data_IF_858866623917
#
_entry.id   IF_858866623917
#
_cell.length_a   1.000
_cell.length_b   1.000
_cell.length_c   1.000
_cell.angle_alpha   90.00
_cell.angle_beta   90.00
_cell.angle_gamma   90.00
#
_symmetry.space_group_name_H-M   'P 1'
#
loop_
_entity.id
_entity.type
_entity.pdbx_description
1 polymer ?
#
# COMPACT_ATOMS: atom_id res chain seq x y z
N UNK A 1 -14.92 -64.31 19.95
CA UNK A 1 -13.81 -63.25 21.73
C UNK A 1 -12.54 -62.80 20.84
N UNK A 2 -12.37 -61.57 21.29
CA UNK A 2 -11.01 -60.38 20.91
C UNK A 2 -10.59 -60.27 19.62
N UNK A 3 -10.68 -59.31 18.67
CA UNK A 3 -9.65 -57.92 18.38
C UNK A 3 -8.65 -57.96 18.53
N UNK A 4 -7.42 -57.65 17.64
CA UNK A 4 -7.48 -56.11 17.35
C UNK A 4 -6.48 -55.71 15.69
N UNK A 5 -6.44 -54.67 15.45
CA UNK A 5 -5.87 -53.79 14.18
C UNK A 5 -4.63 -54.07 14.15
N UNK A 6 -4.01 -53.80 13.17
CA UNK A 6 -2.47 -52.78 12.98
C UNK A 6 -2.98 -51.82 13.16
N UNK A 7 -1.65 -51.33 13.58
CA UNK A 7 -1.12 -50.11 14.06
C UNK A 7 -1.06 -49.35 12.38
N UNK A 8 -1.74 -47.79 12.79
CA UNK A 8 -1.93 -47.00 11.32
C UNK A 8 -0.43 -45.79 12.63
N UNK A 9 0.93 -45.82 11.99
CA UNK A 9 1.79 -44.49 12.51
C UNK A 9 1.32 -43.68 11.65
N UNK A 10 0.81 -42.50 12.29
CA UNK A 10 0.78 -41.09 11.78
C UNK A 10 2.01 -40.14 11.86
N UNK A 11 2.42 -40.03 10.66
CA UNK A 11 3.41 -38.80 10.94
C UNK A 11 2.88 -37.79 11.18
N UNK A 12 3.21 -36.88 12.30
CA UNK A 12 2.45 -35.38 12.60
C UNK A 12 3.75 -34.85 11.98
N UNK A 13 3.53 -33.93 11.33
CA UNK A 13 4.22 -32.93 10.03
C UNK A 13 3.65 -31.40 11.12
N UNK A 14 5.19 -31.02 12.02
CA UNK A 14 4.89 -29.71 12.69
C UNK A 14 5.81 -28.80 12.09
N UNK A 15 4.37 -28.08 11.54
CA UNK A 15 4.89 -26.92 10.76
C UNK A 15 5.05 -25.46 12.11
N UNK A 16 6.72 -25.84 12.11
CA UNK A 16 7.31 -24.19 13.10
C UNK A 16 6.91 -22.86 12.24
N UNK A 17 5.72 -22.53 12.51
CA UNK A 17 5.84 -21.36 11.30
C UNK A 17 6.32 -20.38 12.68
N UNK A 18 7.97 -19.84 12.03
CA UNK A 18 8.38 -18.84 12.68
C UNK A 18 7.88 -17.13 12.99
N UNK A 19 7.20 -17.16 13.71
CA UNK A 19 6.52 -15.85 14.04
C UNK A 19 7.19 -14.48 14.04
N UNK A 20 8.78 -15.13 14.61
CA UNK A 20 9.51 -14.08 15.26
C UNK A 20 10.14 -13.12 13.94
N UNK A 21 9.94 -13.02 12.91
CA UNK A 21 10.00 -12.12 11.68
C UNK A 21 9.42 -10.84 11.79
N UNK A 22 8.54 -10.93 12.18
CA UNK A 22 7.68 -9.68 12.39
C UNK A 22 7.07 -8.75 13.15
N UNK A 23 8.65 -8.36 13.72
CA UNK A 23 9.21 -7.27 15.17
C UNK A 23 9.75 -6.57 14.85
N UNK A 24 10.52 -6.05 13.35
CA UNK A 24 11.58 -5.19 13.58
C UNK A 24 11.29 -3.81 12.85
N UNK A 25 10.37 -3.90 12.26
CA UNK A 25 9.98 -2.33 11.70
C UNK A 25 8.54 -1.73 12.39
N UNK A 26 7.87 -1.45 12.90
CA UNK A 26 6.78 -1.14 13.44
C UNK A 26 6.45 0.33 12.88
N UNK A 27 6.78 0.70 11.71
CA UNK A 27 6.62 1.96 11.07
C UNK A 27 6.95 1.91 9.93
N UNK A 28 6.14 1.10 8.64
CA UNK A 28 6.13 1.41 7.08
C UNK A 28 6.55 2.73 7.26
N UNK A 29 7.27 3.05 6.09
CA UNK A 29 7.68 4.96 5.53
C UNK A 29 6.08 4.66 5.18
N UNK A 30 5.73 4.13 4.21
CA UNK A 30 4.24 4.15 3.63
C UNK A 30 2.77 4.22 4.39
N UNK A 31 3.14 4.26 6.13
CA UNK A 31 2.22 3.68 7.20
C UNK A 31 1.87 5.79 7.25
N UNK A 32 3.15 6.46 7.35
CA UNK A 32 3.16 7.87 7.50
C UNK A 32 2.58 8.61 6.08
N UNK A 33 2.77 8.53 5.29
CA UNK A 33 2.14 8.64 4.25
C UNK A 33 0.55 8.62 3.52
N UNK A 34 0.61 7.11 3.80
CA UNK A 34 -1.08 6.76 4.14
C UNK A 34 -2.30 7.88 5.07
N UNK A 35 -0.91 7.80 6.54
CA UNK A 35 -1.70 8.52 7.25
C UNK A 35 -1.94 9.79 7.09
N UNK A 36 -0.99 10.47 6.23
CA UNK A 36 -1.46 11.78 5.49
C UNK A 36 -1.76 12.40 4.34
N UNK A 37 -2.34 11.49 3.85
CA UNK A 37 -3.29 11.43 2.69
C UNK A 37 -4.46 11.14 2.96
N UNK A 38 -4.69 10.36 3.99
CA UNK A 38 -5.82 9.73 4.56
C UNK A 38 -6.12 10.20 5.82
N UNK A 39 -6.21 10.81 6.60
CA UNK A 39 -6.35 11.56 8.21
C UNK A 39 -7.37 10.83 8.73
N UNK A 40 -8.38 10.61 8.04
CA UNK A 40 -9.63 10.50 8.33
C UNK A 40 -10.51 8.74 7.57
N UNK A 41 -8.90 8.05 7.46
CA UNK A 41 -9.50 6.75 6.90
C UNK A 41 -10.42 5.76 8.37
N UNK A 42 -11.01 4.97 8.21
CA UNK A 42 -11.43 4.16 9.14
C UNK A 42 -10.92 3.13 9.30
N UNK A 43 -10.85 2.45 8.25
CA UNK A 43 -9.88 1.54 7.58
C UNK A 43 -8.36 1.26 6.82
N UNK A 44 -7.61 0.63 6.71
CA UNK A 44 -6.69 0.88 5.37
C UNK A 44 -6.32 -0.81 5.26
N UNK A 45 -6.66 -1.01 4.10
CA UNK A 45 -6.09 -2.55 3.81
C UNK A 45 -4.72 -2.83 3.88
N UNK A 46 -4.27 -4.52 3.70
CA UNK A 46 -2.75 -4.72 3.66
C UNK A 46 -2.76 -4.20 2.45
N UNK A 47 -0.88 -4.02 1.50
CA UNK A 47 -0.59 -3.54 0.48
C UNK A 47 -1.02 -5.00 -0.46
N UNK A 48 -2.03 -5.19 -1.27
CA UNK A 48 -2.24 -6.06 -2.38
C UNK A 48 -2.95 -5.51 -3.79
N UNK A 49 -3.24 -7.17 -4.73
CA UNK A 49 -3.80 -6.69 -5.63
C UNK A 49 -3.21 -6.15 -6.73
N UNK A 50 -3.76 -5.87 -8.11
CA UNK A 50 -2.90 -5.64 -9.33
C UNK A 50 -3.64 -4.30 -9.97
N UNK A 51 -2.92 -3.50 -10.03
CA UNK A 51 -1.63 -3.05 -9.45
C UNK A 51 -1.54 -3.76 -8.13
N UNK A 52 -0.71 -3.01 -7.61
CA UNK A 52 -0.54 -3.52 -6.09
C UNK A 52 -0.94 -1.84 -5.31
N UNK A 53 -1.86 -2.21 -4.43
CA UNK A 53 -2.26 -0.82 -3.88
C UNK A 53 -2.77 -1.19 -2.23
N UNK A 54 -3.13 -0.29 -1.50
CA UNK A 54 -3.73 -0.12 -0.75
C UNK A 54 -5.33 0.66 -0.88
N UNK A 55 -6.26 -0.34 -0.04
CA UNK A 55 -7.67 -0.10 -0.22
C UNK A 55 -7.96 1.10 1.13
N UNK A 56 -9.04 1.92 0.90
CA UNK A 56 -8.83 2.95 2.19
C UNK A 56 -10.42 3.00 1.95
N UNK A 57 -10.74 2.68 4.01
CA UNK A 57 -12.38 2.77 3.74
C UNK A 57 -12.17 3.61 5.01
N UNK A 58 -14.13 4.59 4.67
CA UNK A 58 -14.89 5.23 5.31
C UNK A 58 -15.36 4.57 6.40
N UNK A 59 -15.45 3.43 6.42
CA UNK A 59 -16.14 2.32 7.26
C UNK A 59 -15.24 1.26 7.77
N UNK A 60 -14.99 0.88 8.66
CA UNK A 60 -14.36 -0.89 8.82
C UNK A 60 -15.40 -1.98 8.02
N UNK A 61 -14.59 -2.34 7.54
CA UNK A 61 -14.61 -3.69 6.75
C UNK A 61 -15.13 -4.79 7.29
N UNK A 62 -14.70 -4.51 9.17
CA UNK A 62 -15.02 -6.02 9.95
C UNK A 62 -16.42 -5.29 10.79
N UNK A 63 -16.54 -4.19 10.44
CA UNK A 63 -17.94 -3.92 11.05
C UNK A 63 -19.56 -3.62 10.51
N UNK A 64 -19.36 -3.67 8.80
CA UNK A 64 -19.90 -3.39 7.61
C UNK A 64 -19.32 -4.19 6.50
N UNK A 65 -19.40 -5.49 6.62
CA UNK A 65 -19.54 -6.44 5.04
C UNK A 65 -19.52 -5.97 3.69
N UNK A 66 -20.74 -5.25 3.69
CA UNK A 66 -20.54 -4.09 2.44
C UNK A 66 -19.91 -3.18 2.01
N UNK A 67 -18.84 -2.71 3.17
CA UNK A 67 -18.15 -1.51 3.39
C UNK A 67 -17.16 -1.58 1.59
N UNK A 68 -17.60 -0.52 0.92
CA UNK A 68 -16.66 -1.09 -0.35
C UNK A 68 -15.31 0.31 -0.55
N UNK A 69 -14.38 0.11 -0.72
CA UNK A 69 -13.35 1.24 -1.10
C UNK A 69 -13.68 2.67 -1.15
N UNK A 70 -13.53 3.74 -0.75
CA UNK A 70 -13.49 4.72 -1.12
C UNK A 70 -12.62 5.38 -1.60
N UNK A 71 -11.00 5.33 -1.23
CA UNK A 71 -10.11 5.51 -2.13
C UNK A 71 -9.37 4.33 -1.97
N UNK A 72 -8.00 4.76 -3.09
CA UNK A 72 -7.18 3.70 -3.27
C UNK A 72 -5.86 4.57 -3.17
N UNK A 73 -4.64 3.91 -2.62
CA UNK A 73 -3.15 4.53 -2.62
C UNK A 73 -2.31 3.75 -3.18
N UNK A 74 -1.38 4.65 -3.92
CA UNK A 74 -0.38 3.20 -4.86
C UNK A 74 1.26 4.20 -4.63
N UNK A 75 1.50 3.26 -4.44
CA UNK A 75 3.21 3.58 -4.93
C UNK A 75 3.51 3.29 -6.46
N UNK A 76 4.37 4.69 -7.24
CA UNK A 76 4.18 4.92 -8.61
C UNK A 76 4.91 3.90 -8.96
N UNK A 77 5.92 3.24 -8.36
CA UNK A 77 7.06 1.90 -8.46
C UNK A 77 5.91 0.77 -8.87
N UNK A 78 4.44 0.62 -8.11
CA UNK A 78 3.60 -0.60 -7.96
C UNK A 78 3.54 -0.29 -9.37
N UNK A 79 3.18 0.24 -10.04
CA UNK A 79 2.49 0.44 -11.72
C UNK A 79 3.57 0.51 -12.48
N UNK A 80 4.60 1.67 -12.64
CA UNK A 80 6.23 1.51 -13.01
C UNK A 80 7.17 1.38 -12.43
N UNK A 81 7.78 0.28 -12.13
CA UNK A 81 8.40 -0.65 -11.60
C UNK A 81 9.79 0.18 -11.50
N UNK A 82 9.99 0.69 -13.23
CA UNK A 82 11.35 1.54 -13.24
C UNK A 82 11.18 3.27 -13.21
N UNK A 83 10.33 3.80 -12.39
CA UNK A 83 10.09 5.01 -12.56
C UNK A 83 11.42 5.95 -12.01
N UNK A 84 12.03 6.67 -13.43
CA UNK A 84 13.29 7.39 -13.15
C UNK A 84 12.72 9.13 -13.51
N UNK A 85 13.36 9.84 -12.47
CA UNK A 85 13.80 11.02 -13.08
C UNK A 85 14.80 11.35 -13.72
N UNK A 86 15.63 12.78 -13.93
CA UNK A 86 16.39 13.23 -14.47
C UNK A 86 17.81 11.83 -14.30
N UNK A 87 17.95 11.82 -13.17
CA UNK A 87 19.51 10.86 -12.89
C UNK A 87 19.66 9.63 -11.71
N UNK A 88 17.96 9.29 -11.39
CA UNK A 88 17.62 8.18 -10.68
C UNK A 88 16.38 7.70 -10.18
N UNK A 89 16.09 6.60 -9.92
CA UNK A 89 14.76 6.77 -8.87
C UNK A 89 14.15 7.45 -8.25
N UNK A 90 13.03 7.82 -8.69
CA UNK A 90 12.07 8.53 -7.94
C UNK A 90 10.79 7.94 -7.99
N UNK A 91 9.88 8.21 -6.52
CA UNK A 91 9.17 7.00 -6.35
C UNK A 91 8.08 8.25 -5.35
N UNK A 92 6.76 8.06 -5.53
CA UNK A 92 5.98 9.39 -5.40
C UNK A 92 4.92 7.81 -4.48
N UNK A 93 3.92 8.60 -3.27
CA UNK A 93 2.79 7.71 -3.28
C UNK A 93 1.64 8.65 -3.59
N UNK A 94 0.88 8.18 -4.36
CA UNK A 94 -0.62 8.66 -4.61
C UNK A 94 -2.29 8.33 -4.19
N UNK A 95 -2.39 8.97 -3.52
CA UNK A 95 -3.76 8.65 -3.31
C UNK A 95 -5.18 9.23 -4.62
N UNK A 96 -5.70 8.26 -4.77
CA UNK A 96 -7.32 8.50 -5.37
C UNK A 96 -8.13 7.95 -4.88
N UNK A 97 -9.45 9.00 -5.33
CA UNK A 97 -10.45 8.38 -4.95
C UNK A 97 -11.00 7.27 -5.96
N UNK A 98 -12.49 7.06 -5.68
CA UNK A 98 -13.36 5.88 -6.97
C UNK A 98 -13.57 6.73 -7.85
N UNK A 99 -13.48 7.96 -8.27
CA UNK A 99 -13.96 8.53 -9.77
C UNK A 99 -12.73 8.57 -10.42
N UNK A 100 -11.12 8.56 -9.87
CA UNK A 100 -9.76 8.88 -10.74
C UNK A 100 -9.56 9.86 -10.24
N UNK A 101 -9.84 10.98 -8.87
CA UNK A 101 -9.41 12.54 -8.62
C UNK A 101 -8.43 11.89 -7.58
N UNK A 102 -7.63 12.59 -7.90
CA UNK A 102 -6.36 12.38 -6.84
C UNK A 102 -6.10 13.32 -6.05
N UNK A 103 -6.53 12.98 -4.86
CA UNK A 103 -7.09 13.41 -3.13
C UNK A 103 -5.67 14.08 -2.47
N UNK A 104 -4.42 13.38 -3.02
CA UNK A 104 -2.81 14.28 -3.12
C UNK A 104 -1.86 13.39 -3.63
N UNK A 105 -0.98 13.97 -3.06
CA UNK A 105 0.57 13.12 -3.80
C UNK A 105 1.68 13.55 -2.38
N UNK A 106 2.64 12.66 -2.92
CA UNK A 106 4.11 13.10 -1.89
C UNK A 106 4.79 12.15 -2.53
N UNK A 107 6.12 12.88 -2.48
CA UNK A 107 7.54 12.09 -3.22
C UNK A 107 8.14 11.61 -1.70
N UNK A 108 8.11 10.18 -2.10
CA UNK A 108 8.86 9.36 -0.69
C UNK A 108 10.34 9.25 -0.74
N UNK A 109 10.99 8.97 -1.86
CA UNK A 109 12.11 8.85 -2.37
C UNK A 109 12.47 9.66 -3.69
N UNK A 110 14.16 10.03 -3.49
CA UNK A 110 14.47 10.16 -4.99
C UNK A 110 16.53 9.92 -4.69
N UNK A 111 16.59 9.65 -5.81
CA UNK A 111 18.54 9.47 -5.80
C UNK A 111 18.58 10.88 -6.69
N UNK A 112 17.69 11.90 -7.37
CA UNK A 112 18.16 12.02 -8.28
C UNK A 112 18.76 13.60 -7.78
N UNK A 113 20.20 14.03 -7.86
CA UNK A 113 21.13 14.97 -7.26
C UNK A 113 19.57 16.41 -7.25
N UNK A 114 19.03 16.44 -8.04
CA UNK A 114 18.32 17.72 -8.21
C UNK A 114 16.81 17.72 -7.51
N UNK A 115 16.71 16.44 -7.03
CA UNK A 115 15.00 16.25 -6.35
C UNK A 115 15.07 17.66 -5.20
N UNK A 116 15.77 18.17 -4.39
CA UNK A 116 15.32 18.83 -3.24
C UNK A 116 15.30 19.89 -3.64
N UNK A 117 15.41 20.73 -5.46
CA UNK A 117 14.60 21.74 -5.93
C UNK A 117 13.37 21.38 -6.41
N UNK A 118 13.31 20.20 -6.87
CA UNK A 118 12.46 19.99 -8.10
C UNK A 118 11.32 19.07 -7.20
N UNK A 119 11.47 18.15 -7.06
CA UNK A 119 10.16 16.98 -6.93
C UNK A 119 10.38 17.11 -5.20
N UNK A 120 11.19 17.37 -4.28
CA UNK A 120 10.98 17.31 -2.96
C UNK A 120 10.16 18.09 -2.38
N UNK A 121 10.28 19.50 -2.69
CA UNK A 121 9.28 20.72 -2.22
C UNK A 121 8.13 20.31 -2.11
N UNK A 122 7.16 20.30 -0.89
CA UNK A 122 5.64 20.36 -0.96
C UNK A 122 4.82 20.62 -2.14
N UNK A 123 5.29 21.80 -2.99
CA UNK A 123 4.65 22.51 -4.15
C UNK A 123 4.67 21.89 -5.00
N UNK A 124 5.56 20.84 -5.31
CA UNK A 124 5.57 19.59 -6.47
C UNK A 124 4.20 18.88 -6.17
N UNK A 125 4.34 18.44 -5.23
CA UNK A 125 3.39 17.19 -4.89
C UNK A 125 1.65 17.60 -4.84
N UNK A 126 1.62 18.94 -4.38
CA UNK A 126 0.69 19.65 -3.67
C UNK A 126 0.05 20.18 -5.16
N UNK A 127 0.73 20.26 -6.22
CA UNK A 127 -0.10 20.21 -7.76
C UNK A 127 -1.16 19.13 -8.23
N UNK A 128 -0.88 18.26 -7.93
CA UNK A 128 -1.45 17.19 -8.29
C UNK A 128 -3.21 16.83 -7.95
N UNK A 129 -3.25 17.55 -6.42
CA UNK A 129 -4.16 17.69 -5.59
C UNK A 129 -5.92 18.04 -6.30
N UNK A 130 -6.43 16.88 -6.90
CA UNK A 130 -7.90 17.27 -7.42
C UNK A 130 -7.79 17.51 -9.32
N UNK A 131 -6.83 16.98 -9.71
CA UNK A 131 -6.65 16.44 -10.83
C UNK A 131 -7.06 15.16 -11.17
N UNK A 132 -7.81 15.23 -12.57
CA UNK A 132 -8.56 13.54 -12.47
C UNK A 132 -7.19 13.16 -13.37
N UNK A 133 -7.06 11.84 -12.96
CA UNK A 133 -6.22 10.48 -14.06
C UNK A 133 -6.72 9.90 -15.46
N UNK A 134 -8.55 11.02 -15.81
CA UNK A 134 -8.91 10.70 -16.45
C UNK A 134 -9.13 11.87 -17.95
N UNK A 135 -7.92 13.11 -17.45
CA UNK A 135 -8.07 14.39 -18.34
C UNK A 135 -7.52 13.52 -19.58
N UNK A 136 -7.82 14.08 -20.71
CA UNK A 136 -7.37 14.39 -21.81
C UNK A 136 -6.04 14.68 -21.87
N UNK A 137 -5.32 14.54 -22.48
CA UNK A 137 -3.74 14.70 -23.28
C UNK A 137 -3.26 15.54 -23.91
#
# INVERSE_FOLDING_TARGET
MRRSSPGVSALIVMGVINLAAQSRITTNPADAHLKRLFPTAANISPHAGTPLHWKIYSVDPKKDPKAQPTAFAFWTTDVVPQERGYNGPTHMFVGMDSHGIIVGAVTDFSTDPYAHFSVDPPEFAAQFKGKSIRAPF
#
